data_IF_659720498327
#
_entry.id   IF_659720498327
#
_cell.length_a   1.000
_cell.length_b   1.000
_cell.length_c   1.000
_cell.angle_alpha   90.00
_cell.angle_beta   90.00
_cell.angle_gamma   90.00
#
_symmetry.space_group_name_H-M   'P 1'
#
loop_
_entity.id
_entity.type
_entity.pdbx_description
1 polymer ?
#
# COMPACT_ATOMS: atom_id res chain seq x y z
N UNK A 1 21.38 -33.28 20.63
CA UNK A 1 20.89 -32.13 21.28
C UNK A 1 19.68 -32.10 20.91
N UNK A 2 18.75 -31.98 22.01
CA UNK A 2 16.91 -31.65 22.19
C UNK A 2 16.51 -30.16 21.47
N UNK A 3 15.97 -30.21 20.50
CA UNK A 3 15.87 -28.84 20.21
C UNK A 3 14.27 -28.68 21.13
N UNK A 4 14.84 -27.27 22.25
CA UNK A 4 13.75 -26.75 22.64
C UNK A 4 12.76 -26.38 22.21
N UNK A 5 11.96 -26.61 22.03
CA UNK A 5 10.57 -26.02 21.34
C UNK A 5 10.64 -24.34 21.80
N UNK A 6 10.88 -22.83 21.29
CA UNK A 6 10.83 -21.93 21.94
C UNK A 6 9.34 -21.03 21.16
N UNK A 7 8.65 -21.00 22.59
CA UNK A 7 7.08 -20.61 22.54
C UNK A 7 6.56 -18.91 22.57
N UNK A 8 5.53 -18.69 21.80
CA UNK A 8 5.20 -17.00 21.88
C UNK A 8 4.11 -17.06 22.17
N UNK A 9 3.39 -15.63 23.28
CA UNK A 9 2.27 -15.58 22.69
C UNK A 9 1.10 -14.78 22.12
N UNK A 10 0.16 -15.86 21.41
CA UNK A 10 -0.55 -14.73 20.77
C UNK A 10 -1.57 -13.73 21.47
N UNK A 11 -1.81 -13.08 20.67
CA UNK A 11 -2.97 -11.72 20.99
C UNK A 11 -3.74 -12.68 21.82
N UNK A 12 -4.41 -13.58 21.49
CA UNK A 12 -5.62 -14.16 22.44
C UNK A 12 -5.28 -14.78 23.51
N UNK A 13 -3.77 -14.89 23.84
CA UNK A 13 -3.67 -15.35 25.11
C UNK A 13 -2.76 -16.40 24.93
N UNK A 14 -3.14 -17.12 24.16
CA UNK A 14 -2.98 -18.91 24.15
C UNK A 14 -1.17 -18.80 23.42
N UNK A 15 0.06 -19.97 24.55
CA UNK A 15 1.16 -20.28 23.79
C UNK A 15 1.08 -20.86 22.67
N UNK A 16 1.97 -20.58 21.55
CA UNK A 16 2.04 -20.83 20.04
C UNK A 16 3.84 -21.42 20.04
N UNK A 17 4.02 -22.17 19.25
CA UNK A 17 5.56 -22.48 18.63
C UNK A 17 5.93 -21.30 18.09
N UNK A 18 7.09 -20.77 18.34
CA UNK A 18 7.82 -19.50 17.40
C UNK A 18 7.55 -19.54 15.88
N UNK A 19 7.32 -18.73 15.29
CA UNK A 19 6.53 -18.83 13.77
C UNK A 19 5.34 -19.75 13.30
N UNK A 20 5.00 -20.53 14.59
CA UNK A 20 3.74 -21.24 13.75
C UNK A 20 1.98 -20.20 13.93
N UNK A 21 1.35 -20.77 13.57
CA UNK A 21 0.10 -19.41 13.02
C UNK A 21 -0.95 -20.02 14.31
N UNK A 22 -1.49 -19.25 14.75
CA UNK A 22 -2.70 -19.69 15.93
C UNK A 22 -3.87 -19.69 15.03
N UNK A 23 -4.71 -20.68 15.63
CA UNK A 23 -5.85 -21.04 15.08
C UNK A 23 -6.77 -19.56 15.60
N UNK A 24 -6.60 -18.96 16.21
CA UNK A 24 -7.63 -17.68 16.39
C UNK A 24 -7.21 -16.48 14.61
N UNK A 25 -6.31 -16.77 14.46
CA UNK A 25 -6.13 -15.85 13.31
C UNK A 25 -6.87 -16.49 12.23
N UNK A 26 -7.42 -17.27 11.85
CA UNK A 26 -8.27 -17.40 10.83
C UNK A 26 -9.94 -16.72 11.44
N UNK A 27 -10.28 -16.75 12.80
CA UNK A 27 -11.61 -16.03 13.04
C UNK A 27 -11.12 -14.46 13.36
N UNK A 28 -9.92 -14.31 13.69
CA UNK A 28 -9.88 -13.03 13.44
C UNK A 28 -9.88 -12.47 11.91
N UNK A 29 -9.15 -13.34 11.05
CA UNK A 29 -9.41 -12.70 9.55
C UNK A 29 -10.86 -12.64 9.00
N UNK A 30 -11.59 -13.50 9.88
CA UNK A 30 -13.07 -13.66 9.30
C UNK A 30 -13.48 -12.23 9.57
N UNK A 31 -13.50 -12.24 10.90
CA UNK A 31 -13.97 -10.95 11.40
C UNK A 31 -13.10 -9.81 10.91
N UNK A 32 -12.44 -9.71 11.04
CA UNK A 32 -11.99 -8.10 10.06
C UNK A 32 -12.52 -7.77 8.80
N UNK A 33 -12.55 -9.30 8.12
CA UNK A 33 -13.24 -8.95 6.16
C UNK A 33 -14.56 -8.67 6.51
N UNK A 34 -15.31 -9.65 7.83
CA UNK A 34 -17.04 -9.23 7.73
C UNK A 34 -17.21 -7.02 8.26
N UNK A 35 -16.52 -7.42 9.27
CA UNK A 35 -16.35 -6.14 10.25
C UNK A 35 -16.03 -4.82 9.32
N UNK A 36 -14.86 -5.14 9.30
CA UNK A 36 -13.97 -3.97 8.31
C UNK A 36 -13.98 -4.02 6.69
N UNK A 37 -13.57 -4.75 6.32
CA UNK A 37 -12.94 -4.63 5.09
C UNK A 37 -14.36 -5.07 3.82
N UNK A 38 -15.19 -5.50 3.83
CA UNK A 38 -16.49 -5.75 3.52
C UNK A 38 -18.00 -5.05 4.08
N UNK A 39 -17.64 -4.70 4.75
CA UNK A 39 -18.97 -3.85 5.79
C UNK A 39 -19.45 -2.74 4.65
N UNK A 40 -20.30 -1.77 4.55
CA UNK A 40 -21.33 -1.06 3.62
C UNK A 40 -20.01 0.22 3.50
N UNK A 41 -19.09 0.79 4.13
CA UNK A 41 -18.99 1.87 4.01
C UNK A 41 -17.30 1.37 3.40
N UNK A 42 -17.34 0.03 3.07
CA UNK A 42 -15.50 -0.31 2.69
C UNK A 42 -15.69 -1.14 1.58
N UNK A 43 -16.26 -1.92 1.07
CA UNK A 43 -17.01 -2.87 0.13
C UNK A 43 -16.30 -2.40 -1.35
N UNK A 44 -16.93 -0.60 -1.65
CA UNK A 44 -16.57 -0.62 -2.97
C UNK A 44 -15.34 -0.58 -3.23
N UNK A 45 -14.22 0.15 -1.83
CA UNK A 45 -13.18 0.26 -2.06
C UNK A 45 -12.10 -1.40 -2.22
N UNK A 46 -12.68 -1.81 -1.48
CA UNK A 46 -12.22 -3.27 -1.46
C UNK A 46 -12.09 -4.18 -3.06
N UNK A 47 -13.46 -3.91 -3.26
CA UNK A 47 -13.78 -4.17 -4.96
C UNK A 47 -12.73 -3.68 -5.68
N UNK A 48 -12.74 -2.01 -5.52
CA UNK A 48 -11.73 -1.64 -6.38
C UNK A 48 -10.21 -1.88 -6.34
N UNK A 49 -9.55 -2.68 -5.20
CA UNK A 49 -8.48 -2.94 -4.88
C UNK A 49 -8.32 -4.57 -5.64
N UNK A 50 -9.35 -5.42 -6.00
CA UNK A 50 -9.25 -6.60 -6.28
C UNK A 50 -9.69 -6.70 -7.86
N UNK A 51 -10.29 -5.44 -8.59
CA UNK A 51 -10.84 -5.37 -9.51
C UNK A 51 -9.51 -5.40 -10.75
N UNK A 52 -9.56 -5.53 -11.94
CA UNK A 52 -8.95 -6.23 -12.91
C UNK A 52 -8.26 -5.20 -13.59
N UNK A 53 -9.42 -3.75 -13.32
CA UNK A 53 -8.69 -2.38 -13.93
C UNK A 53 -7.81 -1.82 -12.95
N UNK A 54 -7.87 -2.22 -11.64
CA UNK A 54 -7.04 -1.73 -10.82
C UNK A 54 -5.50 -2.24 -10.91
N UNK A 55 -5.38 -3.95 -11.20
CA UNK A 55 -4.45 -4.89 -11.53
C UNK A 55 -3.46 -4.27 -12.28
N UNK A 56 -4.64 -4.39 -13.71
CA UNK A 56 -3.68 -3.52 -14.89
C UNK A 56 -3.15 -2.27 -15.45
N UNK A 57 -3.76 -1.15 -13.99
CA UNK A 57 -3.49 -0.27 -13.95
C UNK A 57 -2.45 0.26 -12.99
N UNK A 58 -2.28 -0.62 -11.77
CA UNK A 58 -1.19 -0.27 -11.39
C UNK A 58 0.04 -1.22 -11.76
N UNK A 59 0.15 -2.25 -12.83
CA UNK A 59 1.25 -2.74 -13.99
C UNK A 59 1.82 -2.01 -14.63
N UNK A 60 0.72 -1.19 -15.27
CA UNK A 60 1.22 0.21 -16.17
C UNK A 60 2.13 1.34 -15.79
N UNK A 61 1.51 2.00 -14.62
CA UNK A 61 2.18 2.59 -13.65
C UNK A 61 3.45 2.43 -13.47
N UNK A 62 3.69 1.12 -12.51
CA UNK A 62 5.09 -0.10 -12.48
C UNK A 62 6.05 0.22 -13.45
N UNK A 63 5.41 -0.03 -14.78
CA UNK A 63 6.42 0.18 -15.94
C UNK A 63 6.37 1.41 -16.28
N UNK A 64 5.59 2.16 -16.62
CA UNK A 64 6.24 3.51 -16.26
C UNK A 64 6.88 4.30 -16.42
N UNK A 65 7.32 3.74 -14.79
CA UNK A 65 8.23 4.65 -13.99
C UNK A 65 9.27 3.49 -14.01
N UNK A 66 9.80 2.64 -14.47
CA UNK A 66 10.72 1.79 -15.09
C UNK A 66 10.49 0.90 -13.55
N UNK A 67 9.75 0.30 -12.94
CA UNK A 67 9.70 -0.55 -11.83
C UNK A 67 9.92 0.57 -10.49
N UNK A 68 10.37 2.01 -10.44
CA UNK A 68 11.15 2.32 -9.43
C UNK A 68 9.99 3.18 -8.34
N UNK A 69 10.78 3.16 -7.13
CA UNK A 69 9.97 4.24 -6.46
C UNK A 69 10.64 6.17 -6.63
N UNK A 70 9.76 6.83 -6.93
CA UNK A 70 10.13 7.90 -7.10
C UNK A 70 10.56 9.05 -6.32
N UNK A 71 9.88 8.63 -5.22
CA UNK A 71 10.55 9.66 -4.15
C UNK A 71 11.87 8.90 -3.38
N UNK A 72 12.44 7.71 -3.57
CA UNK A 72 13.73 7.36 -3.50
C UNK A 72 14.60 8.08 -4.53
N UNK A 73 14.02 8.21 -5.45
CA UNK A 73 14.73 8.48 -6.82
C UNK A 73 15.47 10.01 -7.03
N UNK A 74 14.02 10.85 -6.77
CA UNK A 74 14.13 12.08 -6.78
C UNK A 74 14.49 12.90 -5.32
N UNK A 75 13.97 12.57 -4.28
CA UNK A 75 13.93 13.13 -3.15
C UNK A 75 15.41 12.95 -2.11
N UNK A 76 16.04 11.46 -2.39
CA UNK A 76 16.90 10.28 -2.09
C UNK A 76 18.09 10.56 -2.74
N UNK A 77 17.99 10.70 -4.14
CA UNK A 77 19.29 9.97 -5.48
C UNK A 77 19.20 8.34 -4.97
N UNK A 78 18.01 7.74 -4.41
CA UNK A 78 18.67 6.53 -4.47
C UNK A 78 17.51 5.39 -5.24
N UNK A 79 18.60 4.34 -6.04
CA UNK A 79 17.71 3.65 -7.13
C UNK A 79 17.18 2.34 -6.41
N UNK A 80 15.67 2.34 -5.86
CA UNK A 80 14.91 1.48 -4.86
C UNK A 80 13.72 0.94 -5.87
N UNK A 81 13.41 -0.24 -5.87
CA UNK A 81 12.39 -0.71 -7.27
C UNK A 81 10.89 -0.27 -6.30
N UNK A 82 10.07 -0.23 -6.53
CA UNK A 82 8.75 0.35 -6.28
C UNK A 82 8.06 -1.02 -5.71
N UNK A 83 7.17 -1.16 -4.71
CA UNK A 83 6.33 -2.05 -3.90
C UNK A 83 4.95 -1.99 -4.67
N UNK A 84 4.44 -1.19 -4.77
CA UNK A 84 3.42 -0.42 -4.81
C UNK A 84 3.25 0.77 -4.96
N UNK A 85 1.69 0.87 -5.81
CA UNK A 85 0.87 1.94 -6.18
C UNK A 85 0.17 2.90 -5.47
N UNK A 86 0.87 3.93 -5.40
CA UNK A 86 -0.03 5.27 -4.25
C UNK A 86 -1.05 5.58 -4.71
N UNK A 87 -2.47 6.04 -4.33
CA UNK A 87 -3.31 6.80 -4.77
C UNK A 87 -2.85 8.28 -4.02
N UNK A 88 -2.45 9.61 -4.51
CA UNK A 88 -2.05 10.76 -4.24
C UNK A 88 -3.40 11.42 -4.01
N UNK A 89 -4.30 11.70 -4.42
CA UNK A 89 -5.69 11.49 -3.74
C UNK A 89 -6.68 10.19 -3.21
N UNK A 90 -6.78 10.21 -1.91
CA UNK A 90 -6.85 8.97 -1.28
C UNK A 90 -8.57 8.61 -2.32
N UNK A 91 -8.95 7.40 -2.12
CA UNK A 91 -9.99 7.36 -3.38
C UNK A 91 -11.19 7.35 -2.85
N UNK A 92 -11.34 7.46 -0.99
CA UNK A 92 -12.30 7.73 0.08
C UNK A 92 -12.54 9.32 -0.02
N UNK A 93 -11.61 9.82 -0.38
CA UNK A 93 -12.06 11.71 -0.50
C UNK A 93 -12.54 11.82 -1.97
N UNK A 94 -11.85 11.20 -3.13
CA UNK A 94 -12.29 11.47 -4.33
C UNK A 94 -12.51 10.17 -4.95
N UNK A 95 -13.22 9.11 -5.45
CA UNK A 95 -13.30 8.05 -6.20
C UNK A 95 -13.51 7.89 -7.61
N UNK A 96 -13.61 9.03 -8.27
CA UNK A 96 -13.63 9.66 -9.41
C UNK A 96 -12.33 9.34 -9.76
N UNK A 97 -11.13 9.69 -9.43
CA UNK A 97 -9.56 9.90 -9.73
C UNK A 97 -9.18 8.70 -9.57
N UNK A 98 -9.29 7.26 -9.51
CA UNK A 98 -9.62 5.84 -8.94
C UNK A 98 -8.65 5.37 -10.34
N UNK A 99 -8.73 5.60 -11.55
CA UNK A 99 -8.29 5.29 -12.49
C UNK A 99 -7.51 6.36 -12.86
N UNK A 100 -7.30 7.36 -12.47
CA UNK A 100 -6.47 8.74 -13.32
C UNK A 100 -5.10 8.09 -12.79
N UNK A 101 -4.61 8.18 -13.95
CA UNK A 101 -2.72 8.01 -14.36
C UNK A 101 -1.67 9.24 -13.63
N UNK A 102 -2.44 10.48 -13.41
CA UNK A 102 -2.12 11.46 -12.82
C UNK A 102 -2.26 11.87 -11.63
N UNK A 103 -3.20 10.62 -10.81
CA UNK A 103 -3.57 10.57 -9.45
C UNK A 103 -2.51 9.29 -8.71
N UNK A 104 -1.59 8.83 -9.11
CA UNK A 104 -1.04 7.69 -9.14
C UNK A 104 0.48 7.56 -9.09
N UNK A 105 1.34 7.12 -7.77
CA UNK A 105 2.91 7.40 -7.48
C UNK A 105 3.10 6.07 -7.22
N UNK A 106 4.28 5.28 -8.29
CA UNK A 106 5.08 3.82 -7.60
C UNK A 106 5.80 4.09 -6.32
N UNK A 107 5.83 3.57 -5.23
CA UNK A 107 6.74 3.89 -4.00
C UNK A 107 6.90 2.82 -3.45
N UNK A 108 8.49 2.81 -2.79
CA UNK A 108 8.79 1.19 -2.42
C UNK A 108 7.73 1.75 -0.89
N UNK A 109 7.96 0.42 -0.15
CA UNK A 109 7.04 0.29 1.41
C UNK A 109 7.74 0.76 2.12
N UNK A 110 8.46 1.68 2.59
CA UNK A 110 9.27 2.60 3.24
C UNK A 110 9.01 3.85 2.92
N UNK A 111 8.84 4.42 1.98
CA UNK A 111 7.94 5.86 1.16
C UNK A 111 6.78 5.51 1.35
N UNK A 112 5.92 4.66 1.33
CA UNK A 112 4.56 4.75 1.39
C UNK A 112 4.30 4.95 2.48
N UNK A 113 4.72 4.34 4.01
CA UNK A 113 4.20 4.33 5.43
C UNK A 113 5.34 5.56 5.71
N UNK A 114 6.12 6.22 4.98
CA UNK A 114 6.58 7.56 5.54
C UNK A 114 5.56 8.74 5.16
N UNK A 115 4.27 9.02 4.57
CA UNK A 115 3.11 9.09 4.34
C UNK A 115 2.67 9.05 5.36
N UNK A 116 2.03 10.66 6.04
CA UNK A 116 1.10 10.60 7.27
C UNK A 116 -0.29 10.21 6.43
N UNK A 117 -1.07 9.40 6.44
CA UNK A 117 -2.08 9.20 5.87
C UNK A 117 -3.44 9.97 6.66
N UNK A 118 -3.19 9.87 7.94
CA UNK A 118 -4.04 11.03 8.84
C UNK A 118 -4.15 12.19 8.78
N UNK A 119 -2.69 13.23 8.49
CA UNK A 119 -2.64 14.57 8.38
C UNK A 119 -2.44 14.66 7.12
N UNK A 120 -3.01 14.33 5.85
CA UNK A 120 -2.90 14.26 4.65
C UNK A 120 -3.43 15.25 3.75
N UNK A 121 -2.33 16.62 3.64
CA UNK A 121 -2.83 17.66 3.26
C UNK A 121 -2.72 17.73 1.93
N UNK A 122 -3.10 19.46 0.94
CA UNK A 122 -2.90 19.55 0.03
C UNK A 122 -1.87 20.00 -0.55
N UNK A 123 -0.40 20.59 0.67
CA UNK A 123 0.98 20.29 0.78
C UNK A 123 1.75 19.05 0.22
N UNK A 124 1.33 17.96 0.86
CA UNK A 124 1.82 16.44 0.76
C UNK A 124 1.34 16.02 -0.73
N UNK A 125 -0.22 16.47 -1.55
CA UNK A 125 -1.01 15.88 -2.29
C UNK A 125 0.13 16.50 -3.79
N UNK A 126 0.49 17.98 -3.06
CA UNK A 126 1.43 18.53 -4.43
C UNK A 126 2.42 18.28 -4.33
N UNK A 127 3.50 17.67 -3.52
CA UNK A 127 4.62 17.38 -3.39
C UNK A 127 4.69 16.10 -4.47
N UNK A 128 4.17 14.86 -3.63
CA UNK A 128 3.90 13.64 -4.68
C UNK A 128 3.20 14.33 -6.34
N UNK A 129 2.58 14.88 -6.88
CA UNK A 129 2.61 15.54 -7.75
C UNK A 129 3.65 16.06 -8.91
N UNK A 130 4.82 17.28 -8.21
CA UNK A 130 5.37 17.58 -8.26
C UNK A 130 6.81 16.29 -8.89
N UNK A 131 6.62 15.09 -7.24
CA UNK A 131 7.79 13.71 -8.38
C UNK A 131 7.20 13.31 -9.76
N UNK A 132 6.15 13.33 -9.50
CA UNK A 132 5.32 12.92 -11.09
C UNK A 132 5.83 13.81 -11.93
N UNK A 133 5.73 14.90 -12.12
CA UNK A 133 6.34 16.09 -13.01
C UNK A 133 7.26 16.22 -13.20
N UNK A 134 8.39 15.87 -12.20
CA UNK A 134 9.93 15.85 -12.07
C UNK A 134 10.56 14.93 -13.23
N UNK A 135 10.31 13.51 -12.94
CA UNK A 135 10.51 12.54 -13.29
C UNK A 135 10.06 12.54 -15.33
N UNK A 136 9.35 13.44 -15.57
CA UNK A 136 8.67 13.55 -16.72
C UNK A 136 9.52 14.54 -17.28
N UNK A 137 9.71 15.59 -16.83
CA UNK A 137 10.94 15.99 -17.13
C UNK A 137 12.69 15.93 -17.35
N UNK A 138 12.65 14.63 -16.21
CA UNK A 138 14.00 14.75 -16.25
C UNK A 138 14.48 13.45 -17.66
N UNK A 139 13.34 12.48 -17.57
CA UNK A 139 13.62 11.09 -18.30
C UNK A 139 12.26 10.42 -19.29
N UNK A 140 11.32 11.46 -19.88
CA UNK A 140 10.80 11.59 -20.98
C UNK A 140 10.91 12.51 -21.63
#
# INVERSE_FOLDING_TARGET
MKRIAIYTKCSCGKKIIQGSKCECRKDRYKRYDKEVRYNQDNIKYTEFYNSPEWDKLSQYIKNKYNGLCLMCLLDNDEITACDLVHHITPIRIDFSKRLDVKELIPLCHACHNSIDHINYTEEVKSKLRALLTEYQKKYV
#
